data_IF_345902303925
#
_entry.id   IF_345902303925
#
_cell.length_a   1.000
_cell.length_b   1.000
_cell.length_c   1.000
_cell.angle_alpha   90.00
_cell.angle_beta   90.00
_cell.angle_gamma   90.00
#
_symmetry.space_group_name_H-M   'P 1'
#
loop_
_entity.id
_entity.type
_entity.pdbx_description
1 polymer ?
#
# COMPACT_ATOMS: atom_id res chain seq x y z
N UNK A 1 9.40 4.51 -18.53
CA UNK A 1 8.42 4.41 -18.96
C UNK A 1 7.39 3.67 -17.97
N UNK A 2 6.07 4.13 -18.16
CA UNK A 2 5.28 3.48 -17.07
C UNK A 2 4.92 1.90 -17.26
N UNK A 3 4.53 0.99 -15.96
CA UNK A 3 5.09 -0.18 -16.49
C UNK A 3 3.75 -0.70 -16.92
N UNK A 4 3.43 -1.91 -17.49
CA UNK A 4 2.50 -3.13 -18.13
C UNK A 4 2.28 -4.39 -16.87
N UNK A 5 0.58 -4.12 -16.65
CA UNK A 5 0.00 -5.06 -16.04
C UNK A 5 -0.72 -5.88 -16.83
N UNK A 6 -1.13 -7.26 -16.06
CA UNK A 6 -1.86 -8.09 -16.85
C UNK A 6 -2.78 -8.83 -16.05
N UNK A 7 -4.12 -9.25 -16.51
CA UNK A 7 -5.40 -9.52 -15.77
C UNK A 7 -4.80 -11.63 -16.17
N UNK A 8 -4.91 -11.99 -14.68
CA UNK A 8 -5.14 -13.45 -14.80
C UNK A 8 -6.11 -13.85 -15.76
N UNK A 9 -6.54 -14.23 -17.16
CA UNK A 9 -7.98 -14.25 -17.77
C UNK A 9 -8.71 -15.97 -17.56
N UNK A 10 -7.92 -16.40 -16.08
CA UNK A 10 -8.56 -17.41 -15.59
C UNK A 10 -9.81 -17.35 -14.31
N UNK A 11 -9.56 -15.78 -14.38
CA UNK A 11 -10.04 -15.25 -13.65
C UNK A 11 -11.49 -14.92 -13.63
N UNK A 12 -12.90 -15.58 -12.78
CA UNK A 12 -14.30 -15.34 -13.77
C UNK A 12 -14.88 -14.10 -12.45
N UNK A 13 -15.55 -13.44 -13.42
CA UNK A 13 -15.86 -11.77 -12.40
C UNK A 13 -17.23 -12.55 -12.07
N UNK A 14 -17.75 -12.24 -10.57
CA UNK A 14 -19.13 -12.21 -9.92
C UNK A 14 -19.94 -11.16 -10.75
N UNK A 15 -20.94 -11.90 -10.90
CA UNK A 15 -22.15 -11.06 -11.18
C UNK A 15 -23.35 -11.57 -10.58
N UNK A 16 -24.08 -10.61 -9.85
CA UNK A 16 -25.35 -10.38 -9.00
C UNK A 16 -26.73 -9.19 -9.64
N UNK A 17 -27.88 -10.23 -10.25
CA UNK A 17 -28.44 -9.28 -10.73
C UNK A 17 -28.13 -8.28 -11.82
N UNK A 18 -27.12 -8.32 -12.69
CA UNK A 18 -26.43 -7.44 -13.67
C UNK A 18 -25.35 -6.65 -12.98
N UNK A 19 -25.35 -6.47 -11.72
CA UNK A 19 -24.28 -5.55 -11.03
C UNK A 19 -22.92 -6.90 -11.20
N UNK A 20 -21.71 -5.89 -11.86
CA UNK A 20 -20.47 -6.70 -12.14
C UNK A 20 -19.50 -6.21 -10.68
N UNK A 21 -19.12 -7.20 -9.64
CA UNK A 21 -17.95 -6.27 -8.88
C UNK A 21 -16.72 -6.38 -9.85
N UNK A 22 -15.48 -6.16 -9.25
CA UNK A 22 -14.10 -6.29 -9.70
C UNK A 22 -14.11 -7.52 -9.59
N UNK A 23 -12.93 -7.72 -10.15
CA UNK A 23 -12.52 -9.30 -10.04
C UNK A 23 -11.69 -9.13 -8.79
N UNK A 24 -11.15 -8.64 -8.11
CA UNK A 24 -10.25 -9.12 -6.86
C UNK A 24 -11.20 -8.81 -5.26
N UNK A 25 -12.33 -8.09 -5.86
CA UNK A 25 -13.26 -7.85 -4.61
C UNK A 25 -14.45 -8.17 -4.64
N UNK A 26 -15.13 -8.76 -4.48
CA UNK A 26 -16.89 -9.57 -4.24
C UNK A 26 -16.98 -10.48 -3.07
N UNK A 27 -18.01 -10.11 -2.73
CA UNK A 27 -19.13 -10.84 -1.65
C UNK A 27 -19.08 -12.36 -1.47
N UNK A 28 -18.83 -12.65 -0.48
CA UNK A 28 -18.93 -14.25 -0.42
C UNK A 28 -20.16 -14.78 0.02
N UNK A 29 -20.57 -13.84 1.39
CA UNK A 29 -21.82 -14.24 1.41
C UNK A 29 -23.14 -13.85 0.73
N UNK A 30 -24.80 -13.81 0.50
CA UNK A 30 -25.73 -13.59 -0.04
C UNK A 30 -25.57 -12.13 0.05
N UNK A 31 -26.02 -11.64 -0.68
CA UNK A 31 -26.53 -9.68 -0.70
C UNK A 31 -26.90 -9.58 -1.81
N UNK A 32 -27.30 -8.05 -1.75
CA UNK A 32 -27.81 -7.38 -3.20
C UNK A 32 -27.63 -6.20 -3.72
N UNK A 33 -27.17 -6.17 -4.42
CA UNK A 33 -26.02 -4.79 -4.81
C UNK A 33 -26.75 -3.65 -5.44
N UNK A 34 -26.68 -2.62 -4.73
CA UNK A 34 -27.66 -1.36 -4.88
C UNK A 34 -26.68 -0.10 -5.54
N UNK A 35 -26.33 -0.02 -6.42
CA UNK A 35 -25.71 1.01 -7.37
C UNK A 35 -26.41 2.69 -7.33
N UNK A 36 -25.74 3.28 -6.54
CA UNK A 36 -26.37 4.73 -6.25
C UNK A 36 -25.33 5.49 -5.34
N UNK A 37 -25.43 6.65 -4.53
CA UNK A 37 -24.50 7.43 -3.77
C UNK A 37 -25.65 7.54 -2.44
N UNK A 38 -24.45 7.56 -1.32
CA UNK A 38 -25.08 8.34 -0.11
C UNK A 38 -24.65 10.13 -0.26
N UNK A 39 -25.14 11.08 0.39
CA UNK A 39 -24.74 11.93 0.55
C UNK A 39 -24.65 12.40 2.04
N UNK A 40 -23.59 12.69 2.66
CA UNK A 40 -23.30 13.07 4.03
C UNK A 40 -22.74 14.80 3.98
N UNK A 41 -22.89 15.59 5.35
CA UNK A 41 -22.59 16.76 5.10
C UNK A 41 -21.83 16.70 6.70
N UNK A 42 -20.17 16.74 6.63
CA UNK A 42 -19.51 16.51 8.15
C UNK A 42 -19.41 18.60 7.89
N UNK A 43 -19.80 18.75 9.51
CA UNK A 43 -18.99 19.90 9.60
C UNK A 43 -17.26 19.71 9.88
N UNK A 44 -16.58 21.23 9.44
CA UNK A 44 -15.41 21.56 9.73
C UNK A 44 -14.86 20.93 11.64
N UNK A 45 -14.15 20.05 11.55
CA UNK A 45 -13.12 19.52 13.08
C UNK A 45 -12.01 20.12 12.57
N UNK A 46 -12.51 20.79 14.62
CA UNK A 46 -10.74 21.41 15.19
C UNK A 46 -9.93 20.69 15.72
N UNK A 47 -9.00 20.15 14.70
CA UNK A 47 -7.81 19.90 15.65
C UNK A 47 -7.63 19.45 16.89
N UNK A 48 -8.78 18.99 17.97
CA UNK A 48 -8.55 18.66 19.25
C UNK A 48 -8.73 17.49 19.81
N UNK A 49 -8.95 16.42 19.24
CA UNK A 49 -8.77 14.92 19.31
C UNK A 49 -7.29 14.42 19.28
N UNK A 50 -6.58 14.10 20.09
CA UNK A 50 -5.23 13.79 20.44
C UNK A 50 -4.64 12.24 19.53
N UNK A 51 -5.19 12.06 18.52
CA UNK A 51 -3.90 11.06 17.69
C UNK A 51 -3.13 11.83 16.66
N UNK A 52 -1.85 11.25 16.40
CA UNK A 52 -1.02 11.82 15.74
C UNK A 52 -1.22 11.92 14.45
N UNK A 53 -2.58 12.62 14.25
CA UNK A 53 -2.84 13.13 12.21
C UNK A 53 -4.01 13.74 12.64
N UNK A 54 -4.17 15.15 13.16
CA UNK A 54 -5.29 15.93 13.44
C UNK A 54 -5.05 16.78 12.04
N UNK A 55 -4.80 16.37 10.93
CA UNK A 55 -5.52 17.22 9.84
C UNK A 55 -7.09 17.50 10.16
N UNK A 56 -7.36 19.22 9.85
CA UNK A 56 -8.25 20.14 9.99
C UNK A 56 -8.87 20.15 8.82
N UNK A 57 -9.97 19.35 8.62
CA UNK A 57 -10.72 19.37 7.26
C UNK A 57 -11.85 20.48 7.72
N UNK A 58 -12.14 21.25 6.32
CA UNK A 58 -13.27 22.24 6.21
C UNK A 58 -14.49 21.14 6.38
N UNK A 59 -15.33 22.39 6.35
CA UNK A 59 -17.48 21.87 6.19
C UNK A 59 -17.51 21.15 5.03
N UNK A 60 -17.48 20.21 4.50
CA UNK A 60 -17.36 18.98 3.04
C UNK A 60 -18.81 18.35 3.14
N UNK A 61 -18.88 18.00 1.89
CA UNK A 61 -19.62 16.81 1.73
C UNK A 61 -19.26 15.54 1.18
N UNK A 62 -19.63 14.60 1.64
CA UNK A 62 -19.15 13.51 1.95
C UNK A 62 -19.91 12.71 0.69
N UNK A 63 -19.77 12.02 -0.47
CA UNK A 63 -20.45 11.10 -1.54
C UNK A 63 -19.83 9.68 -1.17
N UNK A 64 -19.83 8.89 -1.07
CA UNK A 64 -20.18 7.36 -1.17
C UNK A 64 -21.20 6.88 -2.33
N UNK A 65 -19.88 6.07 -3.58
CA UNK A 65 -20.84 6.08 -4.73
C UNK A 65 -20.48 4.57 -5.02
N UNK A 66 -21.32 3.83 -5.33
CA UNK A 66 -21.50 2.39 -5.13
C UNK A 66 -21.98 2.01 -7.12
N UNK A 67 -21.02 1.79 -7.81
CA UNK A 67 -21.24 1.10 -9.23
C UNK A 67 -20.55 0.51 -9.69
N UNK A 68 -20.93 -0.55 -10.87
CA UNK A 68 -20.33 -1.98 -11.66
C UNK A 68 -19.25 -1.21 -11.83
N UNK A 69 -18.15 -2.50 -12.07
CA UNK A 69 -17.02 -2.31 -12.85
C UNK A 69 -17.01 -1.81 -14.23
N UNK A 70 -17.76 -2.18 -14.70
CA UNK A 70 -17.79 -1.92 -16.23
C UNK A 70 -18.06 -0.55 -16.60
N UNK A 71 -18.62 -0.21 -15.36
CA UNK A 71 -18.87 1.69 -15.65
C UNK A 71 -17.87 2.65 -14.75
N UNK A 72 -17.21 2.13 -13.61
CA UNK A 72 -16.09 2.56 -12.38
C UNK A 72 -15.10 3.40 -13.00
N UNK A 73 -14.17 3.10 -14.02
CA UNK A 73 -13.45 3.76 -14.97
C UNK A 73 -13.84 4.57 -15.84
N UNK A 74 -14.71 4.81 -16.18
CA UNK A 74 -15.52 6.09 -17.30
C UNK A 74 -15.97 6.88 -15.77
N UNK A 75 -16.43 6.55 -15.01
CA UNK A 75 -16.73 7.52 -13.91
C UNK A 75 -15.91 7.94 -12.93
N UNK A 76 -14.96 7.91 -12.85
CA UNK A 76 -13.56 8.04 -12.28
C UNK A 76 -12.93 9.29 -13.16
N UNK A 77 -12.65 8.76 -14.46
CA UNK A 77 -12.26 9.71 -15.48
C UNK A 77 -13.17 10.86 -15.42
N UNK A 78 -14.49 11.04 -15.41
CA UNK A 78 -15.35 12.26 -15.61
C UNK A 78 -15.77 12.92 -14.27
N UNK A 79 -15.09 12.49 -13.23
CA UNK A 79 -14.77 12.82 -11.82
C UNK A 79 -13.35 13.87 -11.47
N UNK A 80 -12.21 13.47 -12.25
CA UNK A 80 -10.83 13.78 -12.34
C UNK A 80 -11.28 15.40 -12.56
N UNK A 81 -11.53 15.70 -13.34
CA UNK A 81 -11.40 16.84 -14.29
C UNK A 81 -12.29 17.88 -13.11
N UNK A 82 -13.27 17.59 -12.43
CA UNK A 82 -13.81 18.44 -10.97
C UNK A 82 -12.64 18.41 -10.10
N UNK A 83 -11.41 17.73 -9.67
CA UNK A 83 -10.23 18.51 -9.07
C UNK A 83 -9.38 19.11 -9.72
N UNK A 84 -9.08 19.89 -8.90
CA UNK A 84 -7.88 21.08 -9.34
C UNK A 84 -6.88 20.53 -10.29
N UNK A 85 -5.92 21.70 -10.50
CA UNK A 85 -5.06 21.41 -11.63
C UNK A 85 -3.39 20.28 -11.34
N UNK A 86 -3.38 20.65 -9.86
CA UNK A 86 -2.92 19.67 -9.31
C UNK A 86 -2.85 19.08 -7.95
N UNK A 87 -2.54 18.02 -7.47
CA UNK A 87 -3.22 16.81 -6.25
C UNK A 87 -1.87 16.70 -5.76
N UNK A 88 -2.58 15.73 -4.72
CA UNK A 88 -1.44 15.10 -3.82
C UNK A 88 -1.79 13.64 -4.70
N UNK A 89 -1.65 12.58 -5.42
CA UNK A 89 -1.86 11.07 -5.16
C UNK A 89 -1.81 10.34 -4.12
N UNK A 90 -2.86 9.62 -4.19
CA UNK A 90 -3.07 8.59 -3.19
C UNK A 90 -3.04 7.34 -3.37
N UNK A 91 -2.40 6.22 -3.17
CA UNK A 91 -2.17 4.71 -3.26
C UNK A 91 -2.37 4.11 -1.77
N UNK A 92 -3.70 3.24 -1.52
CA UNK A 92 -3.80 2.76 -0.20
C UNK A 92 -3.44 1.17 -0.59
N UNK A 93 -2.64 0.30 -0.13
CA UNK A 93 -2.10 -1.02 -0.90
C UNK A 93 -2.20 -2.40 0.46
N UNK A 94 -3.18 -3.06 0.75
CA UNK A 94 -3.07 -4.43 1.34
C UNK A 94 -1.56 -5.03 1.22
N UNK A 95 -0.46 -4.47 2.46
CA UNK A 95 0.64 -5.19 1.67
C UNK A 95 1.20 -6.43 2.99
N UNK A 96 2.07 -6.57 3.52
CA UNK A 96 2.53 -7.85 3.73
C UNK A 96 2.78 -7.24 5.65
N UNK A 97 2.33 -6.01 5.97
CA UNK A 97 2.69 -5.79 7.25
C UNK A 97 1.56 -6.91 7.81
N UNK A 98 2.26 -7.43 9.25
CA UNK A 98 1.82 -8.12 10.11
C UNK A 98 0.66 -7.23 11.16
N UNK A 99 0.85 -5.84 10.86
CA UNK A 99 -0.20 -5.33 11.97
C UNK A 99 -0.48 -4.12 11.29
N UNK A 100 -0.86 -3.97 10.33
CA UNK A 100 -1.53 -3.07 9.58
C UNK A 100 -1.76 -4.03 8.48
N UNK A 101 -3.23 -3.41 8.08
CA UNK A 101 -4.23 -4.10 6.96
C UNK A 101 -3.80 -3.08 5.34
N UNK A 102 -3.96 -1.80 5.49
CA UNK A 102 -3.61 -0.98 4.41
C UNK A 102 -2.32 0.07 4.67
N UNK A 103 -1.11 -0.07 3.77
CA UNK A 103 -0.13 0.76 3.70
C UNK A 103 -0.66 1.83 2.68
N UNK A 104 -0.80 3.15 3.44
CA UNK A 104 -1.20 4.04 3.05
C UNK A 104 -0.23 4.91 2.24
N UNK A 105 -0.37 5.48 0.99
CA UNK A 105 1.25 6.36 0.36
C UNK A 105 0.60 7.72 0.09
N UNK A 106 0.81 8.53 0.05
CA UNK A 106 0.28 9.47 -0.51
C UNK A 106 1.92 10.63 -1.07
N UNK A 107 1.60 11.44 -1.96
CA UNK A 107 2.42 12.01 -2.85
C UNK A 107 3.33 13.07 -2.12
N UNK A 108 4.38 13.50 -1.80
CA UNK A 108 5.29 14.31 -1.06
C UNK A 108 4.98 16.02 -2.13
N UNK A 109 4.61 15.62 -3.16
CA UNK A 109 4.42 17.35 -3.75
C UNK A 109 3.25 16.88 -4.62
N UNK A 110 2.77 18.05 -4.81
CA UNK A 110 1.70 18.42 -5.86
C UNK A 110 2.10 18.17 -7.31
N UNK A 111 1.37 17.19 -7.97
CA UNK A 111 1.50 16.62 -8.99
C UNK A 111 0.11 17.78 -10.12
N UNK A 112 0.78 17.68 -11.36
CA UNK A 112 -0.45 17.71 -12.28
C UNK A 112 -1.46 16.61 -12.06
N UNK A 113 -2.72 16.71 -12.04
CA UNK A 113 -3.80 15.89 -13.00
C UNK A 113 -3.27 14.82 -14.00
N UNK A 114 -2.79 14.76 -14.90
CA UNK A 114 -2.25 14.25 -16.06
C UNK A 114 -1.14 13.38 -15.90
N UNK A 115 -0.34 13.42 -14.10
CA UNK A 115 0.63 11.70 -14.07
C UNK A 115 -0.29 11.24 -13.45
N UNK A 116 -1.62 11.43 -12.53
CA UNK A 116 -2.27 10.60 -12.10
C UNK A 116 -2.89 9.64 -12.98
N UNK A 117 -3.58 10.43 -14.06
CA UNK A 117 -4.46 9.73 -15.30
C UNK A 117 -2.96 8.85 -16.01
N UNK A 118 -2.15 9.06 -16.09
CA UNK A 118 -1.14 8.74 -16.89
C UNK A 118 -0.62 6.92 -16.00
N UNK A 119 0.10 7.01 -14.64
CA UNK A 119 -0.45 6.37 -13.94
C UNK A 119 -1.29 5.28 -13.67
N UNK A 120 -2.17 5.80 -13.91
CA UNK A 120 -4.00 4.67 -13.59
C UNK A 120 -3.90 4.40 -14.94
N UNK A 121 -3.46 4.93 -16.11
CA UNK A 121 -4.12 4.24 -17.47
C UNK A 121 -3.07 3.38 -17.96
N UNK A 122 -1.45 3.13 -16.94
CA UNK A 122 -0.41 2.04 -17.38
C UNK A 122 -0.80 0.77 -16.59
N UNK A 123 -1.08 0.81 -15.38
CA UNK A 123 -1.75 0.45 -14.65
C UNK A 123 -2.86 -0.37 -14.33
N UNK A 124 -4.04 0.38 -15.65
CA UNK A 124 -5.40 -0.11 -15.46
C UNK A 124 -6.07 -1.28 -14.94
N UNK A 125 -5.64 -2.41 -14.85
CA UNK A 125 -6.33 -3.47 -14.79
C UNK A 125 -5.95 -3.82 -12.45
N UNK A 126 -4.59 -3.42 -12.48
CA UNK A 126 -4.12 -3.08 -10.50
C UNK A 126 -5.33 -2.50 -10.11
N UNK A 127 -5.48 -0.95 -11.07
CA UNK A 127 -6.16 -0.35 -10.08
C UNK A 127 -8.18 -0.49 -9.87
N UNK A 128 -8.30 -0.73 -11.33
CA UNK A 128 -9.99 -0.84 -11.20
C UNK A 128 -10.73 -2.01 -11.21
N UNK A 129 -9.64 -3.15 -10.82
CA UNK A 129 -9.73 -4.52 -11.02
C UNK A 129 -9.33 -5.28 -9.88
N UNK A 130 -8.23 -5.19 -9.69
CA UNK A 130 -7.32 -5.63 -8.40
C UNK A 130 -8.08 -5.56 -7.14
N UNK A 131 -7.96 -6.51 -6.01
CA UNK A 131 -8.50 -6.09 -4.69
C UNK A 131 -7.66 -5.55 -3.69
N UNK A 132 -6.28 -5.52 -4.05
CA UNK A 132 -5.09 -4.99 -3.25
C UNK A 132 -5.03 -4.07 -2.95
N UNK A 133 -5.60 -2.65 -3.92
CA UNK A 133 -5.18 -1.16 -3.48
C UNK A 133 -6.44 -0.51 -3.89
N UNK A 134 -6.11 0.77 -2.76
CA UNK A 134 -7.33 1.79 -3.72
C UNK A 134 -6.69 3.12 -3.93
N UNK A 135 -6.89 3.45 -5.05
CA UNK A 135 -6.22 5.14 -4.86
C UNK A 135 -7.19 6.26 -5.48
N UNK A 136 -6.22 7.81 -5.39
CA UNK A 136 -6.56 8.50 -5.56
C UNK A 136 -5.91 9.46 -5.67
N UNK A 137 -6.70 10.86 -5.47
CA UNK A 137 -5.69 12.03 -5.38
C UNK A 137 -6.77 12.82 -4.18
N UNK A 138 -6.05 14.03 -3.27
CA UNK A 138 -6.66 14.71 -2.43
C UNK A 138 -6.00 16.29 -3.00
N UNK A 139 -6.70 17.12 -2.77
CA UNK A 139 -6.36 18.39 -2.68
C UNK A 139 -6.63 19.04 -1.80
N UNK A 140 -5.83 20.14 -1.05
CA UNK A 140 -5.81 21.25 0.25
C UNK A 140 -6.29 22.20 -0.22
N UNK A 141 -5.96 22.79 -1.33
CA UNK A 141 -7.04 24.01 -1.73
C UNK A 141 -6.76 24.31 -3.35
N UNK A 142 -8.39 23.88 -3.42
CA UNK A 142 -9.30 24.15 -2.83
C UNK A 142 -9.73 22.58 -2.44
N UNK A 143 -10.39 22.45 -1.00
CA UNK A 143 -10.61 21.02 -0.73
C UNK A 143 -11.05 20.10 -1.65
N UNK A 144 -10.45 18.86 -2.19
CA UNK A 144 -11.11 18.08 -2.56
C UNK A 144 -10.39 16.52 -2.19
N UNK A 145 -10.66 15.73 -2.00
CA UNK A 145 -10.42 14.17 -2.14
C UNK A 145 -11.31 13.60 -2.64
N UNK A 146 -10.91 12.70 -3.77
CA UNK A 146 -11.77 11.88 -4.27
C UNK A 146 -10.61 10.34 -4.49
N UNK A 147 -11.00 9.23 -3.82
CA UNK A 147 -10.44 7.64 -3.75
C UNK A 147 -11.49 7.01 -4.49
N UNK A 148 -10.99 5.99 -4.90
CA UNK A 148 -11.67 4.68 -5.46
C UNK A 148 -11.25 3.44 -4.70
N UNK A 149 -11.40 3.42 -3.09
CA UNK A 149 -11.13 2.20 -2.52
C UNK A 149 -11.35 0.98 -2.67
N UNK A 150 -10.52 0.01 -1.70
CA UNK A 150 -10.05 -1.50 -1.96
C UNK A 150 -11.09 -2.07 -2.43
N UNK A 151 -12.43 -1.93 -2.03
CA UNK A 151 -14.09 -2.17 -2.42
C UNK A 151 -14.23 -1.88 -3.49
N UNK A 152 -13.54 -0.87 -4.55
CA UNK A 152 -14.20 0.21 -5.81
C UNK A 152 -15.37 0.48 -5.41
N UNK A 153 -15.30 1.07 -4.24
CA UNK A 153 -16.46 2.27 -3.81
C UNK A 153 -15.88 3.64 -4.04
N UNK A 154 -16.35 4.84 -4.98
CA UNK A 154 -15.44 5.85 -4.65
C UNK A 154 -16.52 6.81 -3.44
N UNK A 155 -15.25 7.41 -2.92
CA UNK A 155 -15.39 8.56 -2.11
C UNK A 155 -14.72 9.66 -2.27
N UNK A 156 -15.84 10.78 -2.26
CA UNK A 156 -15.37 12.18 -2.40
C UNK A 156 -15.91 13.08 -1.55
N UNK A 157 -15.17 13.56 -1.10
CA UNK A 157 -15.55 14.62 0.03
C UNK A 157 -15.02 15.92 -0.45
N UNK A 158 -15.64 16.81 -0.51
CA UNK A 158 -15.76 18.38 -1.42
C UNK A 158 -16.52 19.44 -0.67
N UNK A 159 -15.83 20.74 -1.10
CA UNK A 159 -16.70 21.86 -0.20
C UNK A 159 -17.88 22.20 -1.10
N UNK A 160 -18.61 22.85 -0.57
CA UNK A 160 -20.11 23.14 -1.06
C UNK A 160 -20.16 23.57 -2.29
N UNK A 161 -18.97 24.43 -3.13
CA UNK A 161 -18.71 24.96 -4.25
C UNK A 161 -18.92 24.06 -5.52
N UNK A 162 -18.43 22.35 -5.10
CA UNK A 162 -18.03 21.78 -5.79
C UNK A 162 -19.28 20.64 -5.84
N UNK A 163 -19.63 20.78 -5.02
CA UNK A 163 -21.17 19.89 -4.99
C UNK A 163 -22.39 19.35 -5.93
N UNK A 164 -22.70 21.05 -6.36
CA UNK A 164 -23.50 20.66 -7.67
C UNK A 164 -22.84 19.77 -8.63
N UNK A 165 -21.47 19.83 -8.76
CA UNK A 165 -21.21 19.36 -10.26
C UNK A 165 -20.84 17.63 -10.11
N UNK A 166 -20.68 17.60 -8.86
CA UNK A 166 -20.52 16.07 -8.60
C UNK A 166 -21.52 15.30 -8.79
N UNK A 167 -23.38 15.99 -7.94
CA UNK A 167 -23.88 15.67 -8.23
C UNK A 167 -24.43 15.49 -9.95
N UNK A 168 -23.89 16.55 -10.83
CA UNK A 168 -24.28 16.43 -12.14
C UNK A 168 -23.43 15.23 -13.11
N UNK A 169 -22.50 15.14 -12.61
CA UNK A 169 -21.68 13.80 -13.04
C UNK A 169 -22.65 12.45 -12.95
N UNK A 170 -22.74 12.02 -10.98
CA UNK A 170 -23.18 11.23 -10.90
C UNK A 170 -24.93 11.06 -11.48
N UNK A 171 -25.59 12.18 -11.94
CA UNK A 171 -27.01 11.75 -12.64
C UNK A 171 -26.44 11.78 -13.91
N UNK A 172 -25.40 12.06 -14.58
CA UNK A 172 -24.99 11.52 -16.06
C UNK A 172 -24.67 10.09 -16.30
N UNK A 173 -24.15 9.06 -14.99
CA UNK A 173 -24.20 8.14 -14.71
C UNK A 173 -25.78 7.20 -14.30
N UNK A 174 -26.35 8.37 -14.10
CA UNK A 174 -27.61 7.67 -13.67
C UNK A 174 -27.90 7.05 -12.59
N UNK A 175 -27.01 7.69 -11.62
CA UNK A 175 -26.99 7.05 -10.30
C UNK A 175 -27.53 8.53 -9.41
N UNK A 176 -28.47 7.82 -8.26
CA UNK A 176 -29.41 8.95 -7.84
C UNK A 176 -29.03 8.23 -6.12
N UNK A 177 -29.28 9.47 -5.31
CA UNK A 177 -29.14 9.47 -4.06
C UNK A 177 -29.93 8.72 -3.25
N UNK A 178 -29.23 7.75 -2.64
CA UNK A 178 -30.06 6.26 -2.32
C UNK A 178 -29.52 6.02 -0.42
N UNK A 179 -29.68 5.60 0.43
CA UNK A 179 -29.96 5.62 1.97
C UNK A 179 -28.74 4.53 1.93
N UNK A 180 -28.79 3.58 1.50
CA UNK A 180 -28.11 2.09 1.59
C UNK A 180 -27.57 2.32 0.35
N UNK A 181 -26.60 2.68 -0.40
CA UNK A 181 -25.90 1.86 -1.47
C UNK A 181 -25.06 0.63 -1.04
N UNK A 182 -25.10 -0.62 -1.82
CA UNK A 182 -24.72 -1.60 -1.39
C UNK A 182 -23.71 -2.22 -2.87
N UNK A 183 -22.23 -2.16 -1.96
CA UNK A 183 -21.25 -2.63 -3.00
C UNK A 183 -20.60 -4.10 -2.46
N UNK A 184 -19.35 -4.17 -2.94
CA UNK A 184 -18.80 -5.68 -2.45
C UNK A 184 -18.31 -5.37 -0.31
N UNK A 185 -18.12 -4.71 -0.03
CA UNK A 185 -18.04 -3.93 1.36
C UNK A 185 -19.46 -4.58 2.14
N UNK A 186 -20.77 -4.34 1.50
CA UNK A 186 -22.08 -4.32 2.38
C UNK A 186 -22.12 -6.34 2.73
N UNK A 187 -21.70 -6.83 2.44
CA UNK A 187 -21.15 -8.55 2.92
C UNK A 187 -20.09 -8.87 3.53
N UNK A 188 -19.77 -9.94 3.91
CA UNK A 188 -18.51 -10.55 3.64
C UNK A 188 -17.67 -10.66 2.52
N UNK A 189 -16.60 -10.66 2.03
CA UNK A 189 -16.10 -10.70 0.76
C UNK A 189 -14.31 -11.01 1.08
N UNK A 190 -13.93 -11.18 -0.13
CA UNK A 190 -12.51 -11.61 -0.19
C UNK A 190 -11.72 -10.69 -1.19
N UNK A 191 -10.63 -9.79 -0.73
CA UNK A 191 -9.81 -9.45 -1.81
C UNK A 191 -8.64 -10.34 -2.34
N UNK A 192 -8.41 -10.20 -3.37
CA UNK A 192 -7.42 -10.78 -3.76
C UNK A 192 -6.80 -10.26 -5.32
N UNK A 193 -5.46 -10.57 -5.23
CA UNK A 193 -4.46 -9.76 -6.27
C UNK A 193 -4.85 -11.05 -7.63
N UNK A 194 -5.12 -10.43 -8.92
CA UNK A 194 -5.74 -10.79 -9.67
C UNK A 194 -5.01 -10.68 -11.57
N UNK A 195 -3.52 -10.01 -10.88
CA UNK A 195 -2.69 -10.16 -11.80
C UNK A 195 -1.88 -11.52 -12.18
N UNK A 196 -1.12 -10.87 -13.57
CA UNK A 196 -0.75 -12.40 -13.94
C UNK A 196 0.71 -11.79 -14.74
N UNK A 197 1.25 -13.01 -13.39
CA UNK A 197 3.00 -12.35 -13.27
C UNK A 197 3.89 -13.78 -13.33
N UNK A 198 3.85 -14.69 -15.19
CA UNK A 198 4.22 -15.76 -15.03
C UNK A 198 5.94 -15.35 -15.25
N UNK A 199 6.44 -16.11 -15.05
CA UNK A 199 8.34 -16.33 -14.49
C UNK A 199 8.62 -16.10 -16.22
N UNK A 200 8.27 -16.24 -17.29
CA UNK A 200 8.42 -15.54 -18.53
C UNK A 200 8.10 -14.93 -19.17
N UNK A 201 7.38 -13.85 -18.54
CA UNK A 201 6.71 -12.35 -18.88
C UNK A 201 7.65 -11.60 -17.78
N UNK A 202 8.77 -11.19 -17.35
CA UNK A 202 9.43 -10.15 -16.26
C UNK A 202 8.52 -9.11 -16.92
N UNK A 203 8.10 -8.54 -18.02
CA UNK A 203 7.71 -7.45 -18.37
C UNK A 203 6.31 -7.02 -18.31
N UNK A 204 5.05 -8.07 -17.42
CA UNK A 204 4.40 -7.98 -16.83
C UNK A 204 4.89 -7.88 -14.87
N UNK A 205 4.54 -6.77 -14.42
CA UNK A 205 4.77 -6.19 -13.12
C UNK A 205 3.75 -6.84 -12.32
N UNK A 206 4.35 -7.51 -10.69
CA UNK A 206 3.33 -7.57 -10.11
C UNK A 206 2.37 -6.54 -9.08
N UNK A 207 1.85 -6.63 -8.47
CA UNK A 207 1.18 -5.97 -7.36
C UNK A 207 2.84 -4.82 -6.77
N UNK A 208 3.23 -5.35 -6.11
CA UNK A 208 4.56 -4.66 -5.17
C UNK A 208 5.27 -3.94 -6.26
N UNK A 209 5.77 -4.40 -7.64
CA UNK A 209 6.58 -3.99 -8.49
C UNK A 209 5.87 -2.99 -9.24
N UNK A 210 4.69 -2.61 -9.29
CA UNK A 210 3.36 -1.84 -9.46
C UNK A 210 3.48 -0.67 -8.34
N UNK A 211 3.48 -0.90 -7.18
CA UNK A 211 3.50 -0.25 -6.13
C UNK A 211 4.93 0.57 -6.11
N UNK A 212 5.85 -0.18 -6.47
CA UNK A 212 7.78 0.37 -6.48
C UNK A 212 7.75 1.61 -6.89
N UNK A 213 7.20 1.05 -8.79
CA UNK A 213 7.08 2.43 -10.17
C UNK A 213 6.35 3.03 -9.35
N UNK A 214 5.29 3.03 -8.95
CA UNK A 214 4.06 4.29 -8.50
C UNK A 214 4.83 5.14 -7.18
N UNK A 215 5.45 4.48 -6.45
CA UNK A 215 6.47 5.41 -5.52
C UNK A 215 7.28 6.51 -5.82
N UNK A 216 8.23 5.96 -7.23
CA UNK A 216 9.10 6.68 -7.60
C UNK A 216 7.82 7.71 -9.06
N UNK A 217 7.42 7.29 -9.45
CA UNK A 217 6.58 8.13 -10.33
C UNK A 217 6.19 9.42 -9.69
N UNK A 218 5.07 9.14 -8.78
CA UNK A 218 4.30 9.53 -8.05
C UNK A 218 4.85 10.36 -6.88
N UNK A 219 6.20 10.22 -6.47
CA UNK A 219 6.75 10.76 -5.27
C UNK A 219 6.18 10.15 -4.04
N UNK A 220 5.97 8.82 -3.93
CA UNK A 220 4.70 8.10 -2.68
C UNK A 220 5.75 8.30 -1.62
N UNK A 221 5.37 8.56 -0.23
CA UNK A 221 6.07 8.18 1.11
C UNK A 221 4.59 7.67 1.62
N UNK A 222 5.28 6.50 2.63
CA UNK A 222 4.34 6.13 3.27
C UNK A 222 3.30 6.75 4.39
N UNK A 223 2.45 6.78 4.43
CA UNK A 223 2.05 8.34 5.38
C UNK A 223 1.19 7.76 6.44
N UNK A 224 2.52 6.98 7.39
CA UNK A 224 2.19 6.56 8.93
C UNK A 224 3.30 7.34 9.85
N UNK A 225 3.08 7.82 11.44
CA UNK A 225 4.05 7.87 12.01
C UNK A 225 4.97 6.79 12.21
N UNK A 226 6.26 7.05 11.62
CA UNK A 226 7.72 6.46 11.24
C UNK A 226 8.66 6.44 12.77
N UNK A 227 7.75 7.58 13.67
CA UNK A 227 8.67 7.07 15.49
C UNK A 227 7.80 6.02 16.40
N UNK A 228 6.84 6.30 15.96
CA UNK A 228 6.04 5.35 16.73
C UNK A 228 5.58 3.70 16.38
N UNK A 229 5.56 2.86 17.09
CA UNK A 229 5.35 1.53 16.49
C UNK A 229 3.92 1.31 17.04
N UNK A 230 3.03 1.53 16.39
CA UNK A 230 1.38 1.00 16.59
C UNK A 230 1.15 0.37 15.68
N UNK A 231 -0.31 -0.64 15.77
CA UNK A 231 -0.61 -1.52 15.40
C UNK A 231 -2.34 -0.54 14.56
N UNK A 232 -3.00 -0.83 13.95
CA UNK A 232 -4.02 -0.37 13.45
C UNK A 232 -5.02 -0.06 14.30
N UNK A 233 -5.38 -0.73 15.71
CA UNK A 233 -5.99 -0.50 16.74
C UNK A 233 -5.58 0.87 17.73
N UNK A 234 -4.10 1.16 17.42
CA UNK A 234 -3.26 2.41 18.16
C UNK A 234 -2.72 1.68 19.12
N UNK A 235 -2.57 0.57 19.14
CA UNK A 235 -1.90 -0.44 20.46
C UNK A 235 -0.30 -0.56 20.44
N UNK A 236 0.50 0.19 21.10
CA UNK A 236 1.69 0.00 21.02
C UNK A 236 2.35 -1.31 21.03
N UNK A 237 3.55 -1.55 20.03
CA UNK A 237 3.95 -3.02 19.97
C UNK A 237 5.19 -3.10 20.31
N UNK A 238 5.85 -2.00 20.65
CA UNK A 238 7.51 -2.42 21.17
C UNK A 238 8.37 -2.47 20.52
N UNK A 239 9.32 -3.42 20.24
CA UNK A 239 9.84 -3.92 19.62
C UNK A 239 9.56 -5.14 18.79
N UNK A 240 9.76 -4.99 17.56
CA UNK A 240 8.86 -6.24 16.42
C UNK A 240 10.32 -6.33 14.99
N UNK A 241 10.20 -7.62 14.47
CA UNK A 241 10.91 -7.89 13.37
C UNK A 241 9.83 -7.45 12.50
N UNK A 242 11.16 -6.99 11.15
CA UNK A 242 11.04 -5.95 10.28
C UNK A 242 11.49 -6.56 8.89
N UNK A 243 11.51 -6.81 7.88
CA UNK A 243 11.55 -7.55 6.61
C UNK A 243 11.82 -6.16 6.13
N UNK A 244 13.14 -6.49 5.63
CA UNK A 244 13.23 -4.91 4.45
C UNK A 244 13.46 -4.99 3.43
N UNK A 245 13.27 -4.59 1.86
CA UNK A 245 13.87 -4.97 1.09
C UNK A 245 14.39 -3.41 0.21
N UNK A 246 15.26 -3.43 -0.10
CA UNK A 246 16.39 -2.33 -0.47
C UNK A 246 16.42 -2.45 -2.06
N UNK A 247 16.52 -1.37 -2.74
CA UNK A 247 16.69 -1.07 -4.27
C UNK A 247 18.19 -0.62 -3.99
N UNK A 248 19.16 -1.14 -4.94
CA UNK A 248 20.19 -0.69 -5.59
C UNK A 248 20.64 -0.28 -6.73
N UNK A 249 20.32 0.63 -7.29
CA UNK A 249 20.70 1.12 -8.78
C UNK A 249 22.24 1.13 -9.34
N UNK A 250 22.63 -0.12 -9.61
CA UNK A 250 24.50 0.05 -10.06
C UNK A 250 24.13 0.00 -11.52
N UNK A 251 24.52 1.32 -12.13
CA UNK A 251 24.49 1.59 -13.15
C UNK A 251 23.24 1.59 -14.15
N UNK A 252 23.38 0.70 -14.86
CA UNK A 252 22.24 0.09 -16.04
C UNK A 252 21.48 -1.34 -15.23
N UNK A 253 21.71 -1.83 -13.98
CA UNK A 253 21.63 -3.32 -13.49
C UNK A 253 20.88 -2.17 -11.74
N UNK A 254 19.64 -2.54 -11.98
CA UNK A 254 18.95 -2.70 -10.56
C UNK A 254 19.11 -4.37 -9.73
N UNK A 255 19.60 -4.00 -8.76
CA UNK A 255 20.27 -5.29 -7.47
C UNK A 255 18.90 -4.68 -6.29
N UNK A 256 18.56 -6.16 -5.51
CA UNK A 256 17.56 -5.94 -4.42
C UNK A 256 18.51 -6.70 -3.10
N UNK A 257 18.68 -5.87 -2.11
CA UNK A 257 18.70 -6.53 -0.90
C UNK A 257 17.49 -6.99 0.22
N UNK A 258 17.28 -7.96 0.99
CA UNK A 258 16.51 -8.43 1.72
C UNK A 258 17.43 -8.16 3.17
N UNK A 259 17.04 -7.76 3.90
CA UNK A 259 17.39 -7.33 5.40
C UNK A 259 16.21 -7.87 6.09
N UNK A 260 16.75 -8.64 7.39
CA UNK A 260 15.90 -8.53 8.17
C UNK A 260 16.64 -7.82 9.53
N UNK A 261 15.73 -6.97 10.17
CA UNK A 261 16.14 -6.34 11.68
C UNK A 261 14.77 -6.74 13.01
N UNK A 262 15.05 -6.12 14.23
CA UNK A 262 14.49 -6.02 14.69
C UNK A 262 14.27 -4.66 15.14
N UNK A 263 13.14 -3.81 15.39
CA UNK A 263 13.39 -2.32 15.58
C UNK A 263 12.17 -2.14 16.57
N UNK A 264 12.14 -0.68 17.38
CA UNK A 264 11.34 -0.39 18.02
C UNK A 264 10.30 0.82 17.21
N UNK A 265 10.48 1.37 15.90
CA UNK A 265 9.68 1.88 15.01
C UNK A 265 10.61 1.59 13.22
N UNK A 266 9.36 2.38 12.79
CA UNK A 266 9.56 2.00 10.90
C UNK A 266 11.41 3.10 10.91
N UNK A 267 11.27 3.78 11.40
CA UNK A 267 12.64 4.88 11.26
C UNK A 267 13.78 4.17 11.62
N UNK A 268 13.78 3.69 13.15
CA UNK A 268 14.60 2.60 13.40
C UNK A 268 14.82 1.07 12.46
N UNK A 269 13.90 0.70 12.00
CA UNK A 269 14.09 -0.09 11.08
C UNK A 269 14.55 -0.01 9.82
N UNK A 270 14.19 1.34 9.19
CA UNK A 270 14.71 1.93 8.15
C UNK A 270 16.34 2.26 7.98
N UNK A 271 16.87 3.49 9.31
CA UNK A 271 18.01 3.38 9.51
C UNK A 271 19.31 2.06 9.41
N UNK A 272 18.70 0.60 10.71
CA UNK A 272 19.49 -0.18 10.44
C UNK A 272 19.40 -1.15 9.03
N UNK A 273 18.62 -1.18 8.22
CA UNK A 273 18.34 -1.53 7.41
C UNK A 273 19.32 -1.03 6.18
N UNK A 274 19.29 0.26 5.97
CA UNK A 274 20.14 1.19 5.23
C UNK A 274 22.01 1.05 5.88
N UNK A 275 21.79 0.99 7.06
CA UNK A 275 23.32 0.78 7.66
C UNK A 275 23.64 -0.87 7.06
N UNK A 276 23.14 -1.59 7.18
CA UNK A 276 23.16 -3.08 6.57
C UNK A 276 23.30 -2.98 5.55
N UNK A 277 22.79 -2.72 4.61
CA UNK A 277 23.07 -2.39 3.40
C UNK A 277 24.07 -2.16 2.54
N UNK A 278 24.94 -0.69 3.31
CA UNK A 278 25.67 -0.04 3.15
C UNK A 278 27.20 -0.98 3.49
N UNK A 279 26.66 -1.93 4.71
CA UNK A 279 27.86 -2.85 4.55
C UNK A 279 28.20 -3.38 3.61
N UNK A 280 26.96 -4.37 3.33
CA UNK A 280 26.89 -5.56 1.92
C UNK A 280 28.06 -4.89 1.17
N UNK A 281 27.41 -3.16 0.24
CA UNK A 281 28.03 -2.91 -0.74
C UNK A 281 29.59 -2.65 -0.39
N UNK A 282 29.88 -2.35 1.21
CA UNK A 282 31.32 -1.72 0.91
C UNK A 282 32.37 -3.00 1.06
N UNK A 283 31.63 -4.45 0.51
CA UNK A 283 32.50 -5.79 0.71
C UNK A 283 32.33 -5.74 -0.96
N UNK A 284 31.46 -5.49 -1.62
CA UNK A 284 31.39 -5.55 -3.16
C UNK A 284 32.75 -4.11 -3.87
N UNK A 285 33.52 -4.31 -4.23
CA UNK A 285 34.27 -3.81 -5.05
C UNK A 285 33.82 -2.88 -5.97
N UNK A 286 33.11 -3.16 -6.72
CA UNK A 286 31.72 -2.67 -7.50
C UNK A 286 30.97 -1.24 -7.20
N UNK A 287 30.54 -0.90 -6.48
CA UNK A 287 29.52 -0.38 -5.69
C UNK A 287 29.79 1.61 -5.30
N UNK A 288 30.72 1.87 -5.71
CA UNK A 288 31.16 3.10 -5.00
C UNK A 288 30.31 4.70 -5.14
N UNK A 289 29.09 4.86 -5.64
CA UNK A 289 27.85 5.42 -6.08
C UNK A 289 26.80 5.43 -5.55
N UNK A 290 26.22 4.48 -4.98
CA UNK A 290 25.03 4.35 -5.08
C UNK A 290 24.24 4.44 -3.44
N UNK A 291 23.06 5.38 -3.54
CA UNK A 291 22.27 5.36 -2.83
C UNK A 291 21.02 4.65 -2.49
N UNK A 292 21.36 3.48 -1.85
CA UNK A 292 20.04 2.33 -1.35
C UNK A 292 18.94 3.04 -0.99
N UNK A 293 18.11 2.55 -2.03
CA UNK A 293 16.13 3.04 -1.26
C UNK A 293 16.03 2.32 -0.80
N UNK A 294 14.85 2.38 0.24
CA UNK A 294 13.94 1.51 1.05
C UNK A 294 12.53 1.01 0.19
N UNK A 295 12.13 0.39 -0.08
CA UNK A 295 11.57 -0.19 -1.32
C UNK A 295 10.07 -1.16 -0.54
N UNK A 296 10.49 -1.59 0.40
CA UNK A 296 9.35 -2.31 1.64
C UNK A 296 10.28 -2.39 3.07
N UNK A 297 9.31 -2.12 4.16
CA UNK A 297 9.64 -2.17 5.28
C UNK A 297 8.35 -2.65 6.59
N UNK A 298 8.33 -4.17 6.27
CA UNK A 298 6.98 -4.73 7.00
C UNK A 298 7.56 -5.30 7.84
N UNK A 299 6.66 -5.05 8.68
CA UNK A 299 6.60 -5.94 10.40
C UNK A 299 6.01 -7.68 10.11
N UNK A 300 6.96 -8.50 10.67
CA UNK A 300 6.46 -9.36 10.47
C UNK A 300 5.92 -10.12 12.14
N UNK A 301 5.09 -10.81 12.24
CA UNK A 301 4.90 -12.05 13.55
C UNK A 301 6.29 -12.50 14.07
N UNK A 302 6.35 -13.07 14.89
CA UNK A 302 7.26 -14.08 15.60
C UNK A 302 7.34 -15.39 14.58
N UNK A 303 6.64 -16.05 14.48
CA UNK A 303 6.08 -16.64 13.51
C UNK A 303 6.49 -16.66 12.07
N UNK A 304 6.09 -15.85 11.34
CA UNK A 304 6.45 -15.35 10.51
C UNK A 304 7.85 -15.17 10.11
N UNK A 305 8.95 -14.75 11.51
CA UNK A 305 10.25 -14.22 11.06
C UNK A 305 11.05 -16.01 11.31
N UNK A 306 10.42 -16.72 12.10
CA UNK A 306 11.16 -18.22 12.43
C UNK A 306 11.18 -18.67 10.74
N UNK A 307 10.03 -18.90 10.13
CA UNK A 307 9.80 -19.44 9.27
C UNK A 307 10.60 -18.55 7.85
N UNK A 308 10.82 -17.26 7.81
CA UNK A 308 11.85 -16.89 6.89
C UNK A 308 12.84 -17.16 7.15
N UNK A 309 13.84 -17.10 8.78
CA UNK A 309 15.07 -17.49 8.52
C UNK A 309 14.85 -18.80 8.76
N UNK A 310 13.90 -19.99 8.82
CA UNK A 310 15.00 -21.28 8.36
C UNK A 310 14.39 -21.48 6.81
N UNK A 311 13.86 -20.51 5.98
CA UNK A 311 14.03 -20.60 4.32
C UNK A 311 15.06 -20.68 3.83
N UNK A 312 15.93 -19.02 4.68
CA UNK A 312 16.89 -18.55 4.18
C UNK A 312 17.79 -19.57 4.60
N UNK A 313 17.85 -19.98 6.29
CA UNK A 313 19.05 -21.39 6.74
C UNK A 313 19.13 -22.01 4.94
N UNK A 314 17.83 -22.70 5.01
CA UNK A 314 17.93 -24.00 4.02
C UNK A 314 18.50 -23.36 2.31
N UNK A 315 17.94 -22.10 2.26
CA UNK A 315 18.99 -21.62 0.73
C UNK A 315 20.24 -21.36 1.27
N UNK A 316 20.71 -21.40 2.61
CA UNK A 316 22.81 -21.67 2.59
C UNK A 316 22.88 -20.26 3.11
N UNK A 317 22.06 -18.81 3.67
CA UNK A 317 22.37 -18.10 3.77
C UNK A 317 23.08 -17.74 5.46
N UNK A 318 24.28 -17.30 5.46
CA UNK A 318 24.83 -17.41 6.96
C UNK A 318 24.04 -16.36 7.44
N UNK A 319 24.12 -16.06 8.73
CA UNK A 319 23.45 -15.21 9.90
C UNK A 319 24.40 -14.14 9.56
N UNK A 320 24.14 -13.05 9.96
CA UNK A 320 25.08 -11.96 10.19
C UNK A 320 26.58 -12.47 11.23
N UNK A 321 27.54 -12.41 10.79
CA UNK A 321 28.88 -12.46 11.67
C UNK A 321 29.35 -11.24 12.46
N UNK A 322 28.77 -11.84 13.74
CA UNK A 322 28.71 -10.94 14.61
C UNK A 322 27.90 -11.02 16.15
N UNK A 323 28.43 -12.22 16.51
CA UNK A 323 28.85 -11.97 18.46
C UNK A 323 29.95 -13.00 18.91
N UNK A 324 31.17 -12.41 18.89
CA UNK A 324 32.11 -13.41 19.58
C UNK A 324 32.10 -13.02 20.74
N UNK A 325 31.51 -14.02 21.40
CA UNK A 325 31.59 -14.13 22.77
C UNK A 325 32.80 -14.50 23.27
N UNK A 326 33.67 -13.79 23.83
CA UNK A 326 34.50 -14.12 24.48
C UNK A 326 34.41 -15.30 25.97
N UNK A 327 35.05 -16.46 25.42
CA UNK A 327 34.06 -17.81 25.62
C UNK A 327 34.10 -17.78 27.35
N UNK A 328 33.45 -19.03 27.99
CA UNK A 328 33.95 -20.01 29.05
C UNK A 328 33.01 -21.31 28.89
N UNK A 329 33.68 -22.30 29.44
CA UNK A 329 33.18 -23.81 29.40
C UNK A 329 31.95 -23.87 29.53
N UNK A 330 30.87 -24.75 29.39
CA UNK A 330 29.81 -25.26 29.92
C UNK A 330 29.10 -25.74 28.69
N UNK A 331 28.96 -27.14 29.03
CA UNK A 331 28.27 -27.89 28.04
C UNK A 331 26.46 -27.64 28.75
N UNK A 332 25.85 -27.70 27.68
CA UNK A 332 24.23 -27.93 27.65
C UNK A 332 23.86 -27.56 26.45
N UNK A 333 23.36 -28.35 25.40
CA UNK A 333 22.61 -27.84 24.13
C UNK A 333 21.02 -27.26 24.78
N UNK A 334 21.05 -26.49 24.62
CA UNK A 334 20.02 -25.54 24.85
C UNK A 334 19.31 -25.11 23.29
N UNK A 335 18.47 -25.70 22.97
CA UNK A 335 17.63 -25.38 21.63
C UNK A 335 17.32 -24.24 22.05
N UNK A 336 18.05 -23.06 20.55
CA UNK A 336 17.67 -21.71 20.61
C UNK A 336 15.97 -21.36 20.76
N UNK A 337 15.63 -21.11 21.98
CA UNK A 337 14.10 -20.89 22.18
C UNK A 337 14.39 -19.17 21.96
N UNK A 338 12.71 -18.59 21.42
CA UNK A 338 12.63 -17.42 21.18
C UNK A 338 13.75 -16.54 20.69
N UNK A 339 13.78 -15.81 19.46
CA UNK A 339 14.44 -14.74 19.51
C UNK A 339 14.03 -13.51 20.46
N UNK A 340 15.06 -13.59 21.37
CA UNK A 340 14.72 -11.99 22.30
C UNK A 340 14.16 -10.96 21.34
N UNK A 341 13.50 -10.44 21.39
CA UNK A 341 12.54 -9.04 20.72
C UNK A 341 12.96 -7.89 21.52
N UNK A 342 14.22 -8.31 22.44
CA UNK A 342 14.33 -6.94 23.58
C UNK A 342 15.16 -5.42 22.95
N UNK A 343 15.85 -5.95 21.98
CA UNK A 343 16.79 -5.03 21.36
C UNK A 343 16.65 -4.65 19.76
N UNK A 344 17.06 -3.68 19.57
CA UNK A 344 16.91 -3.28 18.01
C UNK A 344 18.15 -3.70 17.29
N UNK A 345 17.89 -4.84 16.35
CA UNK A 345 19.12 -5.07 15.57
C UNK A 345 19.23 -5.66 14.16
N UNK A 346 20.43 -5.88 13.11
CA UNK A 346 20.40 -6.33 12.46
C UNK A 346 20.19 -8.34 12.55
N UNK A 347 19.48 -8.53 11.81
CA UNK A 347 19.37 -10.05 12.03
C UNK A 347 19.99 -11.19 10.85
N UNK A 348 19.59 -10.23 9.65
CA UNK A 348 20.13 -11.35 8.51
C UNK A 348 19.98 -9.79 7.50
N UNK A 349 21.13 -9.81 6.36
CA UNK A 349 21.14 -8.65 5.04
C UNK A 349 21.72 -9.69 4.27
N UNK A 350 21.37 -9.94 2.78
CA UNK A 350 21.55 -10.49 1.94
C UNK A 350 21.18 -9.77 0.24
N UNK A 351 22.61 -9.74 -0.64
CA UNK A 351 21.58 -9.30 -2.02
C UNK A 351 20.50 -10.55 -2.12
N UNK A 352 19.83 -10.15 -3.23
CA UNK A 352 18.43 -11.27 -4.17
C UNK A 352 19.42 -11.58 -5.31
N UNK A 353 19.04 -12.30 -5.77
CA UNK A 353 20.05 -13.27 -7.23
C UNK A 353 19.57 -13.50 -8.42
#
# INVERSE_FOLDING_TARGET
>A
MLARCAVDETIERVEINGFKFPLGVYPVEPMEPRAGYSLEFEPADSGELGGDFVEEWPDRYVFDIVIGADRLEALFRQLVPILPGRVYPILDFIGHDAYREIDPYISRSLMGTDWLLDGVRACRSFFFEDGMCGFGALSDDPFMHLVVDEHKIITIRCESDRREKVERVLAAFDLKEIEDPAGADAAAHEHRNILWTPEDRPDLLGAEEIVEDLRDAWQLDLNVDITRNIDDEGRELGVTPWRCLIRNEAGESTRYAEVVVTADCLLHAEELAYDATIGLLAGDASSADIDPVIVIADRLTPTQLEELLQQRRAEGVPGVPGERGTGADGAGEEMPGAVGLAESRVLMGRWLS
#
